data_IF_210214840496
#
_entry.id   IF_210214840496
#
_cell.length_a   1.000
_cell.length_b   1.000
_cell.length_c   1.000
_cell.angle_alpha   90.00
_cell.angle_beta   90.00
_cell.angle_gamma   90.00
#
_symmetry.space_group_name_H-M   'P 1'
#
loop_
_entity.id
_entity.type
_entity.pdbx_description
1 polymer ?
#
# COMPACT_ATOMS: atom_id res chain seq x y z
N UNK A 1 12.46 -15.33 31.59
CA UNK A 1 12.77 -15.92 30.05
C UNK A 1 13.01 -15.22 29.39
N UNK A 2 14.36 -14.89 28.95
CA UNK A 2 14.77 -13.58 28.00
C UNK A 2 14.08 -14.41 26.53
N UNK A 3 13.14 -13.39 26.06
CA UNK A 3 12.55 -13.55 24.70
C UNK A 3 13.56 -14.06 23.49
N UNK A 4 14.09 -13.05 24.00
CA UNK A 4 15.64 -13.46 22.25
C UNK A 4 16.86 -12.63 22.94
N UNK A 5 17.87 -12.95 22.45
CA UNK A 5 19.35 -12.29 22.07
C UNK A 5 19.54 -11.64 20.93
N UNK A 6 20.16 -10.15 20.79
CA UNK A 6 20.78 -9.63 19.80
C UNK A 6 20.49 -8.32 19.31
N UNK A 7 21.04 -7.11 19.73
CA UNK A 7 20.37 -5.47 19.24
C UNK A 7 20.05 -5.82 17.99
N UNK A 8 20.17 -6.46 16.91
CA UNK A 8 19.45 -6.54 15.54
C UNK A 8 18.39 -7.06 15.59
N UNK A 9 17.76 -7.33 16.46
CA UNK A 9 16.36 -7.77 16.92
C UNK A 9 15.35 -6.44 17.10
N UNK A 10 16.31 -6.03 18.24
CA UNK A 10 16.01 -4.46 18.62
C UNK A 10 15.58 -3.55 17.20
N UNK A 11 16.11 -3.49 16.52
CA UNK A 11 16.19 -2.38 15.24
C UNK A 11 14.78 -3.02 14.64
N UNK A 12 14.84 -4.57 14.61
CA UNK A 12 13.71 -4.96 13.63
C UNK A 12 12.42 -4.76 14.07
N UNK A 13 12.25 -4.56 15.44
CA UNK A 13 10.81 -4.48 16.34
C UNK A 13 10.59 -2.79 16.14
N UNK A 14 11.39 -2.21 16.06
CA UNK A 14 11.77 -0.07 16.03
C UNK A 14 10.85 -0.54 14.55
N UNK A 15 12.02 -1.38 13.76
CA UNK A 15 11.48 -1.09 12.18
C UNK A 15 9.57 -1.29 12.34
N UNK A 16 9.21 -2.57 13.09
CA UNK A 16 7.90 -3.16 13.04
C UNK A 16 7.06 -2.14 13.29
N UNK A 17 7.14 -1.45 15.14
CA UNK A 17 6.77 -0.15 15.40
C UNK A 17 6.57 1.00 14.36
N UNK A 18 7.08 1.42 13.98
CA UNK A 18 7.20 2.75 13.27
C UNK A 18 6.47 2.44 11.92
N UNK A 19 6.57 1.11 11.09
CA UNK A 19 5.48 0.86 10.00
C UNK A 19 4.40 0.57 10.29
N UNK A 20 4.05 -0.04 11.66
CA UNK A 20 2.69 0.06 11.66
C UNK A 20 1.98 0.88 12.14
N UNK A 21 2.44 2.28 12.27
CA UNK A 21 1.71 3.28 12.73
C UNK A 21 0.43 3.86 11.75
N UNK A 22 -0.78 4.05 12.13
CA UNK A 22 -1.09 4.40 13.22
C UNK A 22 -1.05 2.61 14.97
N UNK A 23 -1.67 2.12 14.23
CA UNK A 23 -1.81 0.93 15.02
C UNK A 23 -1.09 0.54 16.27
N UNK A 24 0.08 0.79 16.18
CA UNK A 24 1.17 0.85 17.36
C UNK A 24 0.66 1.85 18.21
N UNK A 25 0.27 3.06 17.69
CA UNK A 25 -0.04 3.96 18.59
C UNK A 25 -1.25 3.79 19.64
N UNK A 26 -2.60 3.30 19.11
CA UNK A 26 -3.50 2.22 19.75
C UNK A 26 -3.33 1.38 20.66
N UNK A 27 -2.43 0.61 20.49
CA UNK A 27 -1.96 -0.54 21.43
C UNK A 27 -0.99 -0.21 22.49
N UNK A 28 -0.67 1.17 22.22
CA UNK A 28 -0.05 1.86 23.46
C UNK A 28 -0.45 3.03 24.11
N UNK A 29 -1.96 3.34 23.92
CA UNK A 29 -2.59 4.25 24.43
C UNK A 29 -2.36 4.77 25.50
N UNK A 30 -2.17 3.34 26.62
CA UNK A 30 -2.50 3.58 27.87
C UNK A 30 -1.18 3.80 28.25
N UNK A 31 -0.04 4.15 27.98
CA UNK A 31 1.23 4.67 28.40
C UNK A 31 1.60 6.10 28.36
N UNK A 32 0.79 6.41 27.56
CA UNK A 32 0.96 8.53 27.63
C UNK A 32 1.03 8.75 25.97
N UNK A 33 1.36 10.23 25.88
CA UNK A 33 1.04 11.10 24.82
C UNK A 33 2.51 10.45 23.77
N UNK A 34 2.40 10.02 22.54
CA UNK A 34 3.33 9.61 21.51
C UNK A 34 3.24 10.48 20.36
N UNK A 35 3.03 11.66 20.55
CA UNK A 35 2.76 12.38 19.84
C UNK A 35 4.22 13.21 18.99
N UNK A 36 5.50 12.93 19.67
CA UNK A 36 6.76 13.12 19.11
C UNK A 36 7.10 11.83 18.45
N UNK A 37 6.60 10.59 18.19
CA UNK A 37 7.02 10.05 17.86
C UNK A 37 5.96 9.82 16.22
N UNK A 38 5.16 9.79 16.67
CA UNK A 38 4.02 10.43 15.55
C UNK A 38 4.34 11.42 14.78
N UNK A 39 4.57 12.54 15.49
CA UNK A 39 5.57 13.94 14.64
C UNK A 39 6.60 12.91 13.69
N UNK A 40 7.91 12.02 14.08
CA UNK A 40 8.57 11.67 13.79
C UNK A 40 8.00 10.61 12.84
N UNK A 41 7.57 9.64 12.48
CA UNK A 41 7.25 8.89 11.53
C UNK A 41 6.18 9.36 10.12
N UNK A 42 5.77 10.74 10.94
CA UNK A 42 4.94 11.71 9.56
C UNK A 42 6.17 12.22 9.10
N UNK A 43 6.89 12.77 9.95
CA UNK A 43 8.37 13.48 9.13
C UNK A 43 9.08 12.24 8.01
N UNK A 44 9.20 10.99 8.57
CA UNK A 44 9.76 10.30 7.22
C UNK A 44 8.57 9.90 6.28
N UNK A 45 7.45 9.83 6.87
CA UNK A 45 7.04 9.81 5.13
C UNK A 45 6.62 11.08 4.79
N UNK A 46 6.68 12.57 5.19
CA UNK A 46 6.99 13.64 4.13
C UNK A 46 8.53 13.82 3.71
N UNK A 47 9.93 13.04 4.38
CA UNK A 47 10.87 13.13 3.65
C UNK A 47 11.01 11.99 2.35
N UNK A 48 10.00 11.29 2.41
CA UNK A 48 10.53 10.03 1.01
C UNK A 48 9.28 10.47 0.36
N UNK A 49 8.34 11.44 0.05
CA UNK A 49 7.44 11.65 -1.35
C UNK A 49 8.57 12.02 -2.64
N UNK A 50 9.91 12.64 -2.68
CA UNK A 50 10.48 13.43 -3.56
C UNK A 50 11.16 12.20 -4.33
N UNK A 51 11.43 11.28 -3.43
CA UNK A 51 12.45 9.99 -4.16
C UNK A 51 12.58 9.00 -4.47
N UNK A 52 11.00 8.39 -4.67
CA UNK A 52 11.03 7.39 -4.62
C UNK A 52 10.59 7.07 -6.36
N UNK A 53 11.85 7.02 -6.86
CA UNK A 53 12.11 6.89 -8.85
C UNK A 53 12.81 5.45 -8.37
N UNK A 54 11.88 4.16 -8.54
CA UNK A 54 12.37 2.93 -8.95
C UNK A 54 12.38 1.95 -7.96
N UNK A 55 13.04 1.86 -6.88
CA UNK A 55 14.16 1.66 -5.58
C UNK A 55 13.64 1.74 -4.49
N UNK A 56 12.02 2.07 -4.45
CA UNK A 56 11.71 2.63 -3.19
C UNK A 56 11.29 2.03 -2.06
N UNK A 57 11.17 0.86 -2.31
CA UNK A 57 10.11 -0.03 -1.20
C UNK A 57 11.11 -0.89 -0.34
N UNK A 58 12.42 -1.39 -1.23
CA UNK A 58 13.88 -1.47 -0.46
C UNK A 58 14.72 -0.35 0.74
N UNK A 59 14.23 0.97 0.18
CA UNK A 59 14.51 2.04 0.86
C UNK A 59 13.85 2.77 2.13
N UNK A 60 12.42 2.88 1.58
CA UNK A 60 11.75 3.34 3.11
C UNK A 60 11.69 2.03 3.85
N UNK A 61 12.11 0.78 3.67
CA UNK A 61 12.29 -0.33 4.58
C UNK A 61 13.45 -0.65 5.18
N UNK A 62 14.45 0.38 4.94
CA UNK A 62 15.61 0.54 5.32
C UNK A 62 15.84 1.92 6.29
N UNK A 63 15.15 2.70 5.77
CA UNK A 63 14.95 4.33 6.70
C UNK A 63 14.27 3.65 7.77
N UNK A 64 14.02 2.53 8.40
CA UNK A 64 12.90 2.22 9.57
C UNK A 64 14.11 1.08 10.14
N UNK A 65 15.11 0.74 9.35
CA UNK A 65 16.15 -0.23 10.00
C UNK A 65 17.07 0.64 10.58
N UNK A 66 17.15 1.98 10.91
CA UNK A 66 17.83 2.92 11.71
C UNK A 66 17.05 3.22 12.88
N UNK A 67 17.86 3.45 14.45
CA UNK A 67 17.09 4.53 15.15
C UNK A 67 17.52 6.08 14.92
N UNK A 68 15.97 6.79 14.95
CA UNK A 68 15.91 8.16 14.94
C UNK A 68 16.99 8.57 15.63
N UNK A 69 17.29 9.88 14.71
CA UNK A 69 18.63 10.30 14.97
C UNK A 69 18.19 11.65 16.30
N UNK A 70 17.00 11.79 16.57
CA UNK A 70 16.03 12.44 17.66
C UNK A 70 16.17 12.00 18.90
N UNK A 71 16.89 12.50 20.06
CA UNK A 71 16.86 11.51 20.91
C UNK A 71 15.67 11.40 22.28
N UNK A 72 14.80 12.06 21.87
CA UNK A 72 13.52 11.64 22.17
C UNK A 72 12.64 10.84 22.23
N UNK A 73 12.04 10.43 20.33
CA UNK A 73 11.48 9.32 19.60
C UNK A 73 12.22 8.07 19.93
N UNK A 74 13.78 8.22 20.06
CA UNK A 74 14.47 7.04 19.66
C UNK A 74 14.34 6.18 20.97
N UNK A 75 14.58 7.07 22.39
CA UNK A 75 14.22 6.65 23.32
C UNK A 75 12.96 5.62 23.34
N UNK A 76 12.16 6.28 23.40
CA UNK A 76 11.00 6.01 23.38
C UNK A 76 10.51 4.78 22.72
N UNK A 77 10.63 4.80 21.25
CA UNK A 77 10.87 3.48 20.30
C UNK A 77 11.68 2.56 20.92
N UNK A 78 12.71 2.66 21.65
CA UNK A 78 13.76 1.68 22.45
C UNK A 78 12.58 1.06 23.51
N UNK A 79 12.18 1.76 24.46
CA UNK A 79 11.53 1.54 25.56
C UNK A 79 10.10 0.61 25.40
N UNK A 80 9.76 1.30 24.44
CA UNK A 80 8.54 -0.02 23.52
C UNK A 80 8.97 -0.92 23.29
N UNK A 81 9.90 -1.11 22.55
CA UNK A 81 10.78 -2.54 22.32
C UNK A 81 10.83 -3.25 22.87
N UNK A 82 11.59 -2.75 24.31
CA UNK A 82 12.01 -3.61 25.37
C UNK A 82 10.67 -4.18 26.11
N UNK A 83 9.17 -3.33 26.13
CA UNK A 83 7.99 -3.73 26.65
C UNK A 83 7.42 -4.36 26.06
N UNK A 84 7.91 -4.96 24.47
CA UNK A 84 7.72 -6.00 23.76
C UNK A 84 8.23 -7.37 23.59
N UNK A 85 9.20 -7.30 23.87
CA UNK A 85 10.98 -8.06 23.98
C UNK A 85 10.25 -9.04 25.28
N UNK A 86 10.39 -8.31 26.09
CA UNK A 86 10.43 -8.49 27.53
C UNK A 86 9.09 -8.89 28.22
N UNK A 87 8.21 -8.70 27.96
CA UNK A 87 6.59 -8.72 28.15
C UNK A 87 6.73 -10.81 27.61
N UNK A 88 5.91 -11.40 28.39
CA UNK A 88 5.69 -13.00 27.98
C UNK A 88 4.75 -12.74 26.73
N UNK A 89 3.57 -11.77 26.83
CA UNK A 89 2.56 -11.93 25.72
C UNK A 89 3.59 -10.80 24.42
N UNK A 90 4.40 -10.06 24.67
CA UNK A 90 4.80 -9.50 23.42
C UNK A 90 5.13 -9.97 21.92
N UNK A 91 5.08 -11.45 21.89
CA UNK A 91 4.93 -11.83 20.97
C UNK A 91 3.45 -12.08 20.28
N UNK A 92 2.67 -11.93 20.37
CA UNK A 92 1.17 -11.28 20.08
C UNK A 92 0.72 -9.90 19.61
N UNK A 93 1.55 -9.00 20.64
CA UNK A 93 1.79 -7.86 20.01
C UNK A 93 2.68 -7.50 18.77
N UNK A 94 4.05 -8.28 18.47
CA UNK A 94 4.62 -8.30 17.29
C UNK A 94 3.84 -9.02 16.16
N UNK A 95 3.11 -9.94 16.30
CA UNK A 95 2.84 -10.81 15.34
C UNK A 95 1.28 -9.66 15.07
N UNK A 96 0.67 -8.85 15.36
CA UNK A 96 -0.20 -7.63 14.68
C UNK A 96 0.46 -6.88 14.30
N UNK A 97 1.84 -6.57 15.06
CA UNK A 97 2.12 -5.06 14.38
C UNK A 97 2.60 -5.58 12.56
N UNK A 98 3.72 -6.88 12.66
CA UNK A 98 3.66 -7.44 11.66
C UNK A 98 2.71 -8.07 10.90
N UNK A 99 1.31 -8.39 10.92
CA UNK A 99 0.05 -8.28 9.85
C UNK A 99 0.15 -7.28 9.09
N UNK A 100 0.00 -5.73 9.37
CA UNK A 100 0.12 -4.38 9.13
C UNK A 100 0.85 -4.51 8.25
N UNK A 101 2.27 -5.16 7.96
CA UNK A 101 3.62 -4.40 7.00
C UNK A 101 3.07 -5.64 5.80
N UNK A 102 3.63 -5.39 4.69
CA UNK A 102 3.79 -5.96 3.50
C UNK A 102 4.94 -7.02 4.30
N UNK A 103 4.51 -8.47 3.86
CA UNK A 103 5.60 -9.53 4.23
C UNK A 103 6.88 -9.66 2.90
N UNK A 104 7.09 -8.71 2.04
CA UNK A 104 8.53 -8.17 1.67
C UNK A 104 9.74 -6.88 2.80
N UNK A 105 8.65 -6.39 3.86
CA UNK A 105 9.42 -5.11 4.32
C UNK A 105 10.61 -5.85 5.17
N UNK A 106 11.75 -4.82 5.34
CA UNK A 106 12.89 -5.24 6.44
C UNK A 106 12.69 -5.16 7.54
N UNK A 107 11.53 -4.99 8.22
CA UNK A 107 11.07 -5.22 9.75
C UNK A 107 11.28 -7.12 9.45
N UNK A 108 10.15 -7.85 8.36
CA UNK A 108 9.93 -9.17 7.73
C UNK A 108 11.08 -9.80 7.63
N UNK A 109 11.91 -9.35 6.95
CA UNK A 109 13.10 -9.92 6.75
C UNK A 109 14.02 -10.12 7.84
N UNK A 110 14.55 -9.29 8.04
CA UNK A 110 15.32 -8.96 9.80
C UNK A 110 14.66 -9.70 10.43
N UNK A 111 13.49 -9.58 11.34
CA UNK A 111 12.99 -10.84 12.28
C UNK A 111 12.49 -12.26 12.07
N UNK A 112 12.81 -12.50 10.93
CA UNK A 112 12.82 -14.34 9.87
C UNK A 112 14.63 -14.50 10.00
N UNK A 113 15.42 -13.47 9.83
CA UNK A 113 16.63 -14.07 10.52
C UNK A 113 17.16 -14.19 11.36
N UNK A 114 16.39 -13.50 12.65
CA UNK A 114 16.91 -13.75 13.62
C UNK A 114 15.60 -14.56 14.55
N UNK A 115 14.45 -15.07 13.92
CA UNK A 115 13.66 -15.91 14.83
C UNK A 115 14.49 -17.15 15.30
N UNK A 116 15.46 -18.04 14.67
CA UNK A 116 15.86 -19.24 15.30
C UNK A 116 16.34 -18.56 16.77
N UNK A 117 16.86 -17.38 16.72
CA UNK A 117 17.42 -17.12 18.16
C UNK A 117 16.60 -16.54 19.48
N UNK A 118 15.11 -16.54 19.24
CA UNK A 118 13.61 -16.31 19.73
C UNK A 118 13.51 -17.74 20.72
N UNK A 119 12.28 -17.44 21.58
CA UNK A 119 11.47 -18.13 22.05
C UNK A 119 11.01 -18.90 21.50
N UNK A 120 10.42 -20.18 21.44
CA UNK A 120 9.13 -20.91 20.49
C UNK A 120 7.93 -20.19 19.57
N UNK A 121 7.72 -19.23 21.02
CA UNK A 121 6.49 -18.70 20.64
C UNK A 121 6.79 -17.70 20.08
N UNK A 122 7.45 -16.77 20.13
CA UNK A 122 7.69 -15.63 19.57
C UNK A 122 8.69 -16.16 17.69
N UNK A 123 9.03 -17.29 17.72
CA UNK A 123 9.71 -18.12 16.26
C UNK A 123 8.12 -18.18 15.14
N UNK A 124 7.50 -18.70 16.21
CA UNK A 124 6.15 -19.01 15.52
C UNK A 124 5.36 -17.44 14.95
N UNK A 125 4.98 -16.85 16.18
CA UNK A 125 4.50 -15.64 15.86
C UNK A 125 4.88 -14.67 14.83
N UNK A 126 6.50 -14.36 14.35
CA UNK A 126 7.16 -14.12 13.08
C UNK A 126 6.99 -14.94 12.29
N UNK A 127 6.74 -16.32 12.07
CA UNK A 127 6.49 -17.30 10.76
C UNK A 127 5.10 -17.10 10.64
N UNK A 128 4.22 -17.04 11.70
CA UNK A 128 2.53 -16.97 11.42
C UNK A 128 2.54 -15.28 11.04
N UNK A 129 2.76 -14.68 11.22
CA UNK A 129 2.47 -13.32 10.76
C UNK A 129 2.24 -12.97 9.21
N UNK A 130 2.86 -13.81 8.57
CA UNK A 130 3.10 -14.25 7.07
C UNK A 130 1.64 -14.69 6.63
N UNK A 131 0.97 -14.69 6.87
CA UNK A 131 -0.41 -16.04 7.29
C UNK A 131 -1.24 -15.20 7.79
N UNK A 132 -1.18 -14.18 8.58
CA UNK A 132 -2.72 -13.86 9.04
C UNK A 132 -2.92 -12.71 7.91
N UNK A 133 -4.63 -12.74 7.86
CA UNK A 133 -5.16 -12.17 6.69
C UNK A 133 -5.32 -10.45 7.54
N UNK A 134 -4.52 -9.71 6.41
CA UNK A 134 -4.11 -8.51 6.66
C UNK A 134 -5.38 -7.62 7.35
N UNK A 135 -5.56 -7.06 8.67
CA UNK A 135 -6.76 -6.49 9.42
C UNK A 135 -6.63 -5.56 7.93
N UNK A 136 -7.67 -5.38 7.55
CA UNK A 136 -8.19 -4.57 6.57
C UNK A 136 -7.78 -3.49 7.22
N UNK A 137 -6.90 -2.64 6.54
CA UNK A 137 -6.87 -0.74 6.14
C UNK A 137 -8.13 -0.45 5.45
N UNK A 138 -8.60 0.13 5.97
CA UNK A 138 -10.51 0.24 6.00
C UNK A 138 -11.12 0.02 4.60
N UNK A 139 -11.83 -0.43 4.37
CA UNK A 139 -12.92 -1.03 3.20
C UNK A 139 -11.83 -0.55 1.86
N UNK A 140 -11.30 -1.69 1.11
CA UNK A 140 -10.13 -1.20 -0.22
C UNK A 140 -11.22 -0.66 -1.14
N UNK A 141 -11.41 0.08 -1.58
CA UNK A 141 -12.34 0.91 -2.76
C UNK A 141 -12.52 -0.16 -3.58
N UNK A 142 -13.39 -0.90 -3.62
CA UNK A 142 -14.46 -1.53 -4.80
C UNK A 142 -13.52 -2.59 -5.62
N UNK A 143 -11.85 -3.13 -5.06
CA UNK A 143 -10.98 -3.82 -6.12
C UNK A 143 -10.94 -4.92 -5.37
N UNK A 144 -10.96 -6.48 -5.87
CA UNK A 144 -10.61 -5.92 -7.72
C UNK A 144 -12.25 -5.56 -8.31
N UNK A 145 -11.89 -4.84 -9.45
CA UNK A 145 -12.58 -4.44 -10.20
C UNK A 145 -13.08 -5.22 -11.01
N UNK A 146 -14.61 -5.72 -11.03
CA UNK A 146 -15.27 -6.80 -11.63
C UNK A 146 -15.35 -6.69 -13.02
N UNK A 147 -15.57 -7.46 -13.87
CA UNK A 147 -15.57 -7.96 -15.00
C UNK A 147 -17.06 -7.17 -15.83
N UNK A 148 -17.64 -5.98 -15.12
CA UNK A 148 -18.82 -5.69 -15.85
C UNK A 148 -18.77 -5.02 -17.40
N UNK A 149 -18.02 -4.80 -18.31
CA UNK A 149 -17.64 -5.07 -19.70
C UNK A 149 -17.19 -5.97 -20.01
N UNK A 150 -17.56 -7.06 -19.65
CA UNK A 150 -16.37 -8.43 -20.71
C UNK A 150 -17.97 -8.70 -22.10
N UNK A 151 -17.31 -8.54 -23.10
CA UNK A 151 -17.96 -8.36 -24.27
C UNK A 151 -18.63 -7.36 -24.82
N UNK A 152 -18.78 -6.66 -23.85
CA UNK A 152 -18.65 -5.28 -24.60
C UNK A 152 -18.11 -4.34 -24.85
N UNK A 153 -17.15 -4.20 -24.24
CA UNK A 153 -15.78 -3.53 -24.19
C UNK A 153 -14.89 -4.07 -25.07
N UNK A 154 -14.36 -4.03 -26.24
CA UNK A 154 -12.87 -5.06 -27.09
C UNK A 154 -11.84 -4.49 -26.39
N UNK A 155 -10.95 -5.01 -25.48
CA UNK A 155 -9.75 -4.71 -24.94
C UNK A 155 -8.39 -4.63 -26.03
N UNK A 156 -8.88 -4.61 -27.16
CA UNK A 156 -7.88 -4.54 -27.75
C UNK A 156 -7.90 -2.87 -28.88
N UNK A 157 -9.17 -2.63 -28.62
CA UNK A 157 -9.40 -0.99 -28.37
C UNK A 157 -8.92 0.07 -27.48
N UNK A 158 -8.27 -0.33 -26.45
CA UNK A 158 -8.03 0.36 -25.23
C UNK A 158 -6.11 0.64 -25.48
N UNK A 159 -6.44 2.32 -25.42
CA UNK A 159 -5.03 2.36 -25.90
C UNK A 159 -4.23 2.60 -24.35
N UNK A 160 -3.03 2.05 -24.29
CA UNK A 160 -2.13 2.66 -23.28
C UNK A 160 -2.09 3.96 -22.49
N UNK A 161 -1.98 4.54 -23.43
CA UNK A 161 -2.70 5.92 -23.25
C UNK A 161 -3.41 6.51 -23.83
N UNK A 162 -4.89 6.81 -22.94
CA UNK A 162 -6.12 7.15 -22.95
C UNK A 162 -6.02 8.77 -23.78
N UNK A 163 -6.75 8.82 -25.25
CA UNK A 163 -6.82 9.95 -26.03
C UNK A 163 -7.71 11.27 -24.91
N UNK A 164 -7.75 12.45 -25.75
CA UNK A 164 -8.20 13.02 -24.45
C UNK A 164 -9.90 13.08 -24.09
N UNK A 165 -10.23 12.98 -25.10
CA UNK A 165 -12.23 12.73 -25.22
C UNK A 165 -12.68 11.72 -24.42
N UNK A 166 -11.84 10.28 -24.56
CA UNK A 166 -12.00 9.29 -23.21
C UNK A 166 -11.86 10.09 -21.60
N UNK A 167 -10.74 10.58 -21.91
CA UNK A 167 -10.26 11.16 -20.70
C UNK A 167 -10.88 12.13 -19.92
N UNK A 168 -11.73 13.11 -20.79
CA UNK A 168 -12.46 13.94 -20.06
C UNK A 168 -13.06 13.50 -18.96
N UNK A 169 -14.29 12.86 -18.69
CA UNK A 169 -14.34 12.60 -17.45
C UNK A 169 -13.76 12.44 -16.22
N UNK A 170 -12.27 12.18 -16.11
CA UNK A 170 -11.71 11.92 -15.47
C UNK A 170 -10.97 13.37 -15.37
N UNK A 171 -11.10 14.58 -16.04
CA UNK A 171 -10.35 15.49 -15.42
C UNK A 171 -10.98 16.99 -14.63
N UNK A 172 -12.70 16.37 -14.26
CA UNK A 172 -13.01 17.21 -13.27
C UNK A 172 -12.48 16.46 -11.71
N UNK A 173 -11.90 15.58 -11.80
CA UNK A 173 -11.09 14.71 -10.61
C UNK A 173 -10.03 15.97 -10.37
N UNK A 174 -9.79 16.24 -9.13
CA UNK A 174 -8.75 16.73 -8.62
C UNK A 174 -7.60 15.85 -7.74
N UNK A 175 -7.42 15.12 -8.63
CA UNK A 175 -6.18 13.90 -8.86
C UNK A 175 -5.27 14.43 -9.68
N UNK A 176 -3.74 13.69 -9.67
CA UNK A 176 -2.59 13.14 -10.49
C UNK A 176 -3.14 12.95 -12.15
N UNK A 177 -3.50 13.83 -12.77
CA UNK A 177 -4.42 13.31 -14.20
C UNK A 177 -3.50 12.49 -15.19
N UNK A 178 -2.33 12.19 -14.85
CA UNK A 178 -1.01 11.30 -15.34
C UNK A 178 -1.24 9.72 -15.22
N UNK A 179 -1.30 9.67 -13.83
CA UNK A 179 -1.49 8.71 -12.75
C UNK A 179 -3.33 8.07 -13.38
N UNK A 180 -3.99 9.02 -12.75
CA UNK A 180 -5.22 8.56 -13.12
C UNK A 180 -5.71 8.14 -14.37
N UNK A 181 -5.19 8.85 -15.70
CA UNK A 181 -5.46 8.48 -16.79
C UNK A 181 -4.84 7.08 -17.04
N UNK A 182 -3.46 6.78 -16.77
CA UNK A 182 -3.00 5.44 -16.93
C UNK A 182 -3.38 4.12 -15.90
N UNK A 183 -4.12 4.68 -14.37
CA UNK A 183 -5.15 4.04 -13.74
C UNK A 183 -6.44 3.10 -14.78
N UNK A 184 -7.07 4.32 -15.64
CA UNK A 184 -8.08 4.02 -16.00
C UNK A 184 -8.25 3.20 -17.49
N UNK A 185 -6.94 3.58 -17.72
CA UNK A 185 -6.62 2.55 -18.98
C UNK A 185 -6.42 0.72 -18.40
N UNK A 186 -6.04 0.88 -17.29
CA UNK A 186 -5.63 -0.46 -16.85
C UNK A 186 -6.75 -1.03 -15.99
N UNK A 187 -7.62 0.03 -15.69
CA UNK A 187 -9.13 -0.38 -15.18
C UNK A 187 -10.21 -1.06 -16.27
N UNK A 188 -10.28 -0.29 -17.58
CA UNK A 188 -10.94 -0.67 -18.28
C UNK A 188 -10.52 -1.88 -19.12
N UNK A 189 -9.49 -2.21 -19.17
CA UNK A 189 -8.51 -3.92 -19.65
C UNK A 189 -9.15 -4.40 -18.65
N UNK A 190 -9.20 -4.56 -17.13
CA UNK A 190 -9.52 -5.41 -16.24
C UNK A 190 -11.14 -5.60 -16.19
N UNK A 191 -12.19 -4.16 -16.79
CA UNK A 191 -13.58 -4.49 -17.02
C UNK A 191 -13.85 -5.20 -18.14
N UNK A 192 -13.38 -5.21 -18.91
CA UNK A 192 -13.37 -6.21 -20.42
C UNK A 192 -13.10 -7.36 -20.22
N UNK A 193 -12.15 -7.58 -19.53
CA UNK A 193 -11.23 -8.82 -19.19
C UNK A 193 -11.52 -10.16 -18.09
N UNK A 194 -11.75 -9.38 -17.06
CA UNK A 194 -11.48 -10.15 -15.73
C UNK A 194 -10.52 -10.19 -15.41
N UNK A 195 -9.57 -9.78 -15.86
CA UNK A 195 -7.78 -10.57 -15.59
C UNK A 195 -7.04 -9.58 -14.65
N UNK A 196 -6.23 -9.56 -13.61
CA UNK A 196 -5.57 -9.09 -12.59
C UNK A 196 -5.14 -7.64 -12.86
N UNK A 197 -4.87 -6.70 -12.31
CA UNK A 197 -4.46 -5.20 -12.26
C UNK A 197 -2.68 -5.64 -13.32
N UNK A 198 -2.00 -6.59 -13.00
CA UNK A 198 -0.96 -6.80 -13.72
C UNK A 198 -0.82 -7.72 -14.92
N UNK A 199 -1.53 -8.48 -15.05
CA UNK A 199 -1.95 -9.02 -16.18
C UNK A 199 -2.68 -8.04 -17.55
N UNK A 200 -3.28 -7.17 -16.65
CA UNK A 200 -4.03 -5.90 -17.84
C UNK A 200 -2.94 -4.95 -18.37
N UNK A 201 -2.35 -4.41 -17.43
CA UNK A 201 -0.87 -3.37 -17.43
C UNK A 201 -0.45 -4.25 -18.12
N UNK A 202 0.17 -5.15 -18.31
CA UNK A 202 1.69 -6.19 -19.26
C UNK A 202 0.31 -6.22 -20.42
N UNK A 203 -0.49 -5.87 -20.86
CA UNK A 203 -1.13 -6.33 -21.88
C UNK A 203 -1.19 -5.13 -22.89
N UNK A 204 -1.14 -3.71 -21.74
CA UNK A 204 -0.77 -2.66 -22.50
C UNK A 204 0.68 -2.15 -22.75
N UNK A 205 1.38 -3.15 -22.08
CA UNK A 205 2.94 -3.02 -22.19
C UNK A 205 3.42 -1.96 -21.31
N UNK A 206 2.64 -1.57 -20.26
CA UNK A 206 2.87 -0.99 -18.92
C UNK A 206 3.94 -1.06 -18.05
N UNK A 207 4.94 -0.80 -17.99
CA UNK A 207 6.44 -1.60 -17.33
C UNK A 207 5.90 -1.61 -15.78
N UNK A 208 6.27 -2.82 -14.63
CA UNK A 208 5.52 -3.21 -13.96
C UNK A 208 6.10 -2.26 -12.44
N UNK A 209 7.27 -1.32 -13.03
CA UNK A 209 8.27 -0.49 -11.84
C UNK A 209 7.02 0.88 -11.93
N UNK A 210 6.73 1.10 -13.06
CA UNK A 210 5.72 2.67 -13.47
C UNK A 210 4.32 2.37 -12.68
N UNK A 211 3.56 0.72 -12.21
CA UNK A 211 2.26 0.47 -11.62
C UNK A 211 2.47 1.01 -10.42
N UNK A 212 3.49 0.52 -10.00
CA UNK A 212 3.60 1.04 -8.47
C UNK A 212 3.24 2.26 -7.87
N UNK A 213 4.03 2.89 -8.21
CA UNK A 213 4.18 4.47 -8.23
C UNK A 213 2.83 5.07 -8.26
N UNK A 214 2.37 4.44 -9.47
CA UNK A 214 0.82 5.26 -9.91
C UNK A 214 -0.23 4.63 -9.49
N UNK A 215 -0.20 3.36 -9.13
CA UNK A 215 -0.78 2.84 -7.81
C UNK A 215 -1.16 3.59 -6.36
N UNK A 216 0.15 3.85 -5.54
CA UNK A 216 -0.15 4.36 -4.29
C UNK A 216 -0.53 5.71 -4.21
N UNK A 217 -0.05 6.79 -4.95
CA UNK A 217 -0.51 7.99 -5.24
C UNK A 217 -2.07 7.90 -5.36
N UNK A 218 -2.69 7.21 -6.72
CA UNK A 218 -4.10 7.00 -6.88
C UNK A 218 -5.15 6.26 -5.44
N UNK A 219 -3.74 5.35 -4.90
CA UNK A 219 -4.42 4.85 -3.50
C UNK A 219 -4.97 5.73 -2.19
N UNK A 220 -4.04 6.61 -2.57
CA UNK A 220 -3.53 8.00 -1.58
C UNK A 220 -5.35 9.15 -1.75
N UNK A 221 -5.35 8.98 -2.86
CA UNK A 221 -6.05 10.20 -3.36
C UNK A 221 -7.55 9.76 -3.09
N UNK A 222 -7.41 8.53 -3.38
CA UNK A 222 -9.23 7.59 -3.23
C UNK A 222 -9.94 7.27 -1.88
N UNK A 223 -9.09 7.37 -0.90
CA UNK A 223 -9.04 7.61 0.53
C UNK A 223 -9.96 8.59 1.17
N UNK A 224 -9.76 9.77 0.28
CA UNK A 224 -10.78 10.88 0.72
C UNK A 224 -11.75 10.97 0.72
N UNK A 225 -12.90 11.90 1.28
CA UNK A 225 -13.92 11.53 1.25
C UNK A 225 -14.81 11.70 -0.43
N UNK A 226 -15.47 10.74 -0.64
CA UNK A 226 -16.43 10.92 -2.31
C UNK A 226 -15.06 10.30 -3.28
N UNK A 227 -13.84 10.42 -3.23
CA UNK A 227 -12.89 10.31 -4.09
C UNK A 227 -13.12 9.05 -5.20
N UNK A 228 -13.25 7.94 -3.99
CA UNK A 228 -13.31 6.63 -4.82
C UNK A 228 -14.75 6.34 -5.25
N UNK A 229 -15.67 7.19 -5.12
CA UNK A 229 -17.18 6.83 -5.65
C UNK A 229 -16.89 7.99 -7.15
N UNK A 230 -16.34 9.21 -6.81
CA UNK A 230 -16.16 9.78 -8.17
C UNK A 230 -15.93 9.60 -9.16
N UNK A 231 -14.68 8.54 -8.70
CA UNK A 231 -13.43 7.75 -9.61
C UNK A 231 -14.34 6.92 -10.62
N UNK A 232 -15.14 5.64 -9.62
CA UNK A 232 -15.85 4.71 -10.41
C UNK A 232 -16.36 5.40 -11.21
N UNK A 233 -17.74 6.26 -10.97
CA UNK A 233 -18.20 7.28 -11.67
C UNK A 233 -17.65 7.55 -12.99
N UNK A 234 -16.89 8.24 -12.84
CA UNK A 234 -15.91 8.83 -14.27
C UNK A 234 -15.28 7.39 -15.35
N UNK A 235 -14.59 6.20 -14.66
CA UNK A 235 -14.55 5.21 -15.41
C UNK A 235 -15.75 4.54 -15.67
N UNK A 236 -16.76 4.67 -15.56
CA UNK A 236 -17.87 4.23 -16.03
C UNK A 236 -18.50 4.71 -17.42
N UNK A 237 -17.98 6.25 -17.07
CA UNK A 237 -17.92 7.30 -18.42
C UNK A 237 -17.40 6.62 -19.32
N UNK A 238 -16.02 6.37 -18.85
CA UNK A 238 -14.80 6.49 -20.07
C UNK A 238 -15.37 5.16 -21.05
N UNK A 239 -15.67 4.05 -19.94
CA UNK A 239 -15.98 2.75 -20.45
C UNK A 239 -17.34 2.83 -21.48
N UNK A 240 -18.27 3.84 -21.39
CA UNK A 240 -19.22 3.66 -22.29
C UNK A 240 -18.93 5.23 -23.87
N UNK A 241 -18.01 6.02 -23.54
CA UNK A 241 -17.37 6.57 -24.63
C UNK A 241 -16.78 5.95 -25.66
N UNK A 242 -15.66 4.83 -24.58
CA UNK A 242 -14.97 3.81 -25.50
C UNK A 242 -15.99 2.47 -26.01
N UNK A 243 -17.01 2.28 -25.84
CA UNK A 243 -17.49 1.42 -26.38
C UNK A 243 -18.44 1.80 -27.72
N UNK A 244 -19.18 3.10 -27.21
CA UNK A 244 -19.64 3.99 -28.77
C UNK A 244 -18.94 3.75 -29.62
N UNK A 245 -17.54 4.42 -29.53
CA UNK A 245 -16.45 4.65 -30.43
C UNK A 245 -16.29 3.22 -31.34
N UNK A 246 -16.42 2.21 -30.18
CA UNK A 246 -16.13 0.78 -30.75
C UNK A 246 -17.12 0.08 -31.71
N UNK A 247 -18.50 0.84 -31.65
CA UNK A 247 -19.41 0.32 -32.26
C UNK A 247 -19.28 0.66 -33.32
N UNK A 248 -19.26 -0.47 -34.84
CA UNK A 248 -19.47 0.30 -36.51
C UNK A 248 -20.73 0.38 -36.89
N UNK A 249 -21.51 0.72 -35.71
CA UNK A 249 -23.14 1.01 -35.90
C UNK A 249 -23.12 2.39 -35.64
N UNK A 250 -22.24 3.22 -34.60
CA UNK A 250 -22.50 4.25 -34.16
C UNK A 250 -21.74 5.70 -34.93
N UNK A 251 -22.18 5.89 -35.99
CA UNK A 251 -21.79 7.63 -37.08
C UNK A 251 -22.44 8.38 -35.89
N UNK A 252 -20.98 9.33 -36.15
CA UNK A 252 -21.65 10.91 -35.44
C UNK A 252 -22.08 11.79 -36.58
N UNK A 253 -23.67 11.85 -36.30
CA UNK A 253 -23.78 13.22 -37.25
C UNK A 253 -23.51 14.41 -36.87
N UNK A 254 -22.33 15.21 -38.18
CA UNK A 254 -21.64 16.33 -38.56
C UNK A 254 -22.80 17.16 -37.25
#
# INVERSE_FOLDING_TARGET
MTQCQVGDLDLATISALRGSWPLAQDTFAELGSMDTVAAHVEALRRTHPERTGALGDGRVARTFGHPPADTLPAATLMALTVTILDDPSGHHTLAQFLSALPSTSTAHIRLRQHAPHCSPAMTEAIRGSVRLPRKAAGQPAFFPQLPTHRGRLDPRTIPAVLPEHWAAPLEDLDAPRRQLRRDAAIRLVQMATGRSRRSAALYLGIPLGSLQSSTVTIRAWQKEPGNAVAYQNALHRVAEIAIAEGDPRGTPAR
#
